data_IF_350694979768
#
_entry.id   IF_350694979768
#
_cell.length_a   1.000
_cell.length_b   1.000
_cell.length_c   1.000
_cell.angle_alpha   90.00
_cell.angle_beta   90.00
_cell.angle_gamma   90.00
#
_symmetry.space_group_name_H-M   'P 1'
#
loop_
_entity.id
_entity.type
_entity.pdbx_description
1 polymer ?
#
# COMPACT_ATOMS: atom_id res chain seq x y z
N UNK A 1 -53.00 49.32 22.93
CA UNK A 1 -52.51 50.02 24.09
C UNK A 1 -51.70 48.48 25.17
N UNK A 2 -50.83 49.00 25.77
CA UNK A 2 -49.83 48.30 26.27
C UNK A 2 -50.61 46.76 27.08
N UNK A 3 -49.33 45.87 26.93
CA UNK A 3 -49.36 44.79 28.12
C UNK A 3 -48.19 44.17 28.16
N UNK A 4 -47.65 44.72 29.25
CA UNK A 4 -46.66 44.24 30.36
C UNK A 4 -46.07 42.88 29.92
N UNK A 5 -44.77 42.87 29.60
CA UNK A 5 -43.85 42.23 29.47
C UNK A 5 -42.77 42.29 30.85
N UNK A 6 -43.07 41.34 31.91
CA UNK A 6 -42.64 41.44 33.17
C UNK A 6 -40.78 40.67 32.84
N UNK A 7 -39.94 41.76 33.85
CA UNK A 7 -39.11 41.41 33.81
C UNK A 7 -38.62 40.55 34.42
N UNK A 8 -37.81 39.77 34.11
CA UNK A 8 -36.87 38.13 34.47
C UNK A 8 -35.45 38.71 34.98
N UNK A 9 -35.11 39.24 36.05
CA UNK A 9 -33.87 39.33 36.98
C UNK A 9 -33.22 38.30 36.96
N UNK A 10 -31.77 37.83 36.65
CA UNK A 10 -31.11 37.07 36.42
C UNK A 10 -30.56 37.26 38.10
N UNK A 11 -30.94 36.30 38.82
CA UNK A 11 -30.07 35.79 40.22
C UNK A 11 -29.68 34.86 40.50
N UNK A 12 -28.39 34.71 40.71
CA UNK A 12 -27.68 33.54 41.33
C UNK A 12 -27.08 32.50 40.81
N UNK A 13 -26.25 31.86 40.00
CA UNK A 13 -25.97 30.32 39.90
C UNK A 13 -24.66 30.49 39.62
N UNK A 14 -23.95 30.80 40.34
CA UNK A 14 -22.04 30.68 40.37
C UNK A 14 -21.66 30.26 41.75
N UNK A 15 -21.95 28.72 42.13
CA UNK A 15 -20.92 28.40 43.00
C UNK A 15 -20.85 26.89 42.65
N UNK A 16 -19.60 26.46 41.58
CA UNK A 16 -19.32 25.41 41.49
C UNK A 16 -17.61 25.19 41.38
N UNK A 17 -17.34 25.36 42.29
CA UNK A 17 -15.74 24.74 42.82
C UNK A 17 -15.80 23.51 41.83
N UNK A 18 -16.28 22.85 42.09
CA UNK A 18 -15.96 21.68 41.24
C UNK A 18 -16.05 21.42 39.73
N UNK A 19 -16.15 22.40 38.45
CA UNK A 19 -16.07 22.60 37.62
C UNK A 19 -15.27 22.96 36.63
N UNK A 20 -14.02 23.77 37.79
CA UNK A 20 -12.60 23.55 37.31
C UNK A 20 -11.99 22.77 36.89
N UNK A 21 -12.15 21.79 37.70
CA UNK A 21 -11.43 20.70 37.60
C UNK A 21 -11.66 19.74 36.31
N UNK A 22 -12.82 19.26 35.94
CA UNK A 22 -13.28 18.64 34.87
C UNK A 22 -12.66 19.42 33.59
N UNK A 23 -12.70 20.94 33.30
CA UNK A 23 -12.70 21.41 32.30
C UNK A 23 -10.50 21.31 32.25
N UNK A 24 -9.85 21.29 32.97
CA UNK A 24 -8.43 20.98 33.00
C UNK A 24 -8.13 19.61 32.17
N UNK A 25 -9.16 18.83 32.91
CA UNK A 25 -8.64 17.20 31.85
C UNK A 25 -9.35 16.91 30.94
N UNK A 26 -10.56 17.60 30.46
CA UNK A 26 -10.24 17.77 29.22
C UNK A 26 -9.66 18.91 28.23
N UNK A 27 -8.88 19.54 28.73
CA UNK A 27 -7.55 20.15 27.38
C UNK A 27 -6.86 18.97 27.57
N UNK A 28 -6.32 18.33 28.56
CA UNK A 28 -4.64 17.51 28.36
C UNK A 28 -5.42 16.87 27.53
N UNK A 29 -6.55 16.08 26.71
CA UNK A 29 -6.84 14.86 26.09
C UNK A 29 -7.02 15.82 24.66
N UNK A 30 -7.29 16.90 24.43
CA UNK A 30 -7.50 17.57 23.21
C UNK A 30 -6.16 18.39 22.28
N UNK A 31 -5.28 17.78 22.74
CA UNK A 31 -3.35 18.53 22.71
C UNK A 31 -2.72 16.89 22.04
N UNK A 32 -3.63 15.72 21.97
CA UNK A 32 -2.63 14.50 21.04
C UNK A 32 -2.77 15.33 19.17
N UNK A 33 -2.10 16.42 19.34
CA UNK A 33 -1.74 17.07 17.82
C UNK A 33 -0.96 15.28 17.83
N UNK A 34 -1.19 14.91 16.72
CA UNK A 34 -0.66 14.10 15.37
C UNK A 34 1.05 14.19 15.50
N UNK A 35 2.16 14.45 15.50
CA UNK A 35 3.17 14.48 15.15
C UNK A 35 2.68 14.35 13.83
N UNK A 36 3.27 15.20 12.68
CA UNK A 36 3.38 15.30 11.67
C UNK A 36 4.71 14.48 11.37
N UNK A 37 4.94 13.39 11.53
CA UNK A 37 5.47 12.08 10.56
C UNK A 37 4.61 11.58 10.02
N UNK A 38 4.38 12.35 8.82
CA UNK A 38 3.99 11.40 7.03
C UNK A 38 5.04 10.59 7.00
N UNK A 39 5.50 9.57 7.80
CA UNK A 39 6.09 7.95 7.68
C UNK A 39 4.90 8.05 6.13
N UNK A 40 5.00 8.19 5.17
CA UNK A 40 4.83 8.05 3.60
C UNK A 40 5.80 6.72 3.67
N UNK A 41 5.22 5.67 3.64
CA UNK A 41 5.83 4.45 2.84
C UNK A 41 6.53 4.84 1.64
N UNK A 42 7.89 4.77 1.90
CA UNK A 42 8.81 4.60 0.37
C UNK A 42 8.46 3.65 -0.51
N UNK A 43 7.95 4.36 -1.67
CA UNK A 43 7.44 3.65 -3.15
C UNK A 43 8.36 2.53 -3.23
N UNK A 44 8.03 1.65 -4.23
CA UNK A 44 9.15 0.89 -5.26
C UNK A 44 9.38 1.26 -6.18
N UNK A 45 10.56 1.45 -6.59
CA UNK A 45 10.98 1.70 -7.86
C UNK A 45 10.52 1.53 -9.06
N UNK A 46 10.12 2.37 -10.10
CA UNK A 46 10.06 1.36 -11.51
C UNK A 46 10.13 0.57 -12.21
N UNK A 47 10.07 -0.53 -12.58
CA UNK A 47 10.18 -1.47 -13.16
C UNK A 47 11.30 -1.19 -14.26
N UNK A 48 12.28 -1.40 -14.41
CA UNK A 48 13.11 -1.12 -15.73
C UNK A 48 12.77 -1.84 -17.02
N UNK A 49 12.60 -0.72 -18.23
CA UNK A 49 12.28 -1.32 -19.75
C UNK A 49 12.61 -2.60 -19.85
N UNK A 50 14.08 -2.67 -19.92
CA UNK A 50 14.48 -4.28 -20.18
C UNK A 50 13.94 -5.49 -19.41
N UNK A 51 13.79 -5.28 -18.35
CA UNK A 51 12.85 -6.46 -17.31
C UNK A 51 11.20 -6.24 -17.86
N UNK A 52 10.43 -5.16 -18.38
CA UNK A 52 9.27 -4.60 -18.27
C UNK A 52 9.00 -5.26 -20.10
N UNK A 53 9.94 -5.16 -20.24
CA UNK A 53 9.49 -6.07 -21.53
C UNK A 53 9.41 -7.68 -21.80
N UNK A 54 10.18 -8.57 -20.91
CA UNK A 54 9.82 -9.76 -20.67
C UNK A 54 9.19 -9.71 -19.89
N UNK A 55 8.59 -9.03 -18.97
CA UNK A 55 6.77 -9.34 -18.31
C UNK A 55 5.81 -8.56 -19.02
N UNK A 56 5.70 -8.12 -20.40
CA UNK A 56 4.59 -8.21 -20.97
C UNK A 56 4.31 -8.59 -21.91
N UNK A 57 5.64 -9.90 -22.06
CA UNK A 57 5.27 -11.11 -23.12
C UNK A 57 5.40 -12.30 -21.94
N UNK A 58 5.54 -12.34 -20.93
CA UNK A 58 5.35 -13.80 -19.85
C UNK A 58 4.54 -13.88 -19.25
N UNK A 59 4.16 -12.51 -18.43
CA UNK A 59 3.34 -12.16 -17.51
C UNK A 59 2.21 -11.43 -17.39
N UNK A 60 2.34 -10.50 -18.45
CA UNK A 60 0.98 -9.24 -18.42
C UNK A 60 0.05 -10.30 -18.81
N UNK A 61 -0.21 -10.88 -19.40
CA UNK A 61 -1.34 -12.18 -20.15
C UNK A 61 -2.19 -12.16 -18.69
N UNK A 62 -1.77 -12.45 -17.86
CA UNK A 62 -2.26 -12.85 -16.18
C UNK A 62 -2.21 -12.37 -15.18
N UNK A 63 -1.26 -11.07 -15.33
CA UNK A 63 -0.18 -10.87 -13.91
C UNK A 63 -0.61 -9.01 -13.98
N UNK A 64 -0.97 -8.83 -15.32
CA UNK A 64 -1.42 -7.04 -16.25
C UNK A 64 -2.41 -6.57 -15.80
N UNK A 65 -2.91 -5.50 -16.57
CA UNK A 65 -4.44 -4.94 -16.43
C UNK A 65 -5.51 -5.48 -16.74
N UNK A 66 -5.45 -6.41 -17.69
CA UNK A 66 -6.39 -7.31 -18.20
C UNK A 66 -6.51 -9.15 -17.55
N UNK A 67 -5.65 -9.42 -16.78
CA UNK A 67 -5.50 -10.44 -16.21
C UNK A 67 -6.44 -11.24 -15.67
N UNK A 68 -6.37 -12.26 -14.95
CA UNK A 68 -7.38 -13.05 -14.38
C UNK A 68 -7.33 -12.55 -12.55
N UNK A 69 -8.53 -13.03 -12.20
CA UNK A 69 -8.74 -12.68 -11.08
C UNK A 69 -7.22 -13.27 -9.54
N UNK A 70 -7.76 -14.64 -9.97
CA UNK A 70 -7.08 -15.42 -9.14
C UNK A 70 -5.49 -14.97 -9.50
N UNK A 71 -4.43 -15.20 -10.35
CA UNK A 71 -3.30 -14.38 -10.35
C UNK A 71 -3.28 -13.24 -9.80
N UNK A 72 -3.84 -12.28 -9.92
CA UNK A 72 -4.09 -10.86 -9.45
C UNK A 72 -4.12 -10.49 -7.98
N UNK A 73 -4.66 -11.58 -6.87
CA UNK A 73 -4.57 -11.41 -5.61
C UNK A 73 -2.99 -11.57 -5.31
N UNK A 74 -2.11 -12.46 -5.36
CA UNK A 74 -0.62 -12.37 -5.08
C UNK A 74 0.31 -11.60 -5.97
N UNK A 75 0.08 -11.20 -7.27
CA UNK A 75 1.09 -10.37 -8.06
C UNK A 75 -0.24 -9.49 -8.74
N UNK A 76 0.10 -8.10 -9.06
CA UNK A 76 -0.69 -7.67 -9.81
C UNK A 76 0.41 -6.20 -10.34
N UNK A 77 0.93 -6.03 -11.69
CA UNK A 77 2.04 -5.26 -12.05
C UNK A 77 1.52 -3.77 -12.06
N UNK A 78 -0.02 -3.61 -12.54
CA UNK A 78 -0.96 -2.49 -12.57
C UNK A 78 -0.89 -1.91 -11.59
N UNK A 79 -0.61 -2.41 -10.26
CA UNK A 79 -0.33 -1.96 -8.90
C UNK A 79 1.21 -1.41 -8.35
N UNK A 80 2.07 -1.99 -9.26
CA UNK A 80 3.44 -1.94 -8.81
C UNK A 80 3.91 -0.43 -8.27
N UNK A 81 3.42 0.74 -9.08
CA UNK A 81 3.77 1.76 -8.18
C UNK A 81 3.25 2.26 -6.93
N UNK A 82 2.26 1.54 -6.87
CA UNK A 82 1.47 1.97 -5.36
C UNK A 82 1.94 0.93 -4.50
N UNK A 83 2.59 -0.28 -4.49
CA UNK A 83 3.11 -0.52 -3.39
C UNK A 83 4.13 0.04 -2.64
N UNK A 84 5.04 -0.18 -1.28
CA UNK A 84 5.98 0.48 -0.95
C UNK A 84 7.21 -0.38 -1.13
N UNK A 85 8.66 0.10 -1.03
CA UNK A 85 9.56 -0.62 -1.29
C UNK A 85 10.21 -1.80 -0.48
N UNK A 86 9.54 -2.47 0.78
CA UNK A 86 9.63 -3.30 1.48
C UNK A 86 8.26 -4.32 0.84
N UNK A 87 7.05 -4.27 0.45
CA UNK A 87 6.32 -4.73 -0.26
C UNK A 87 6.58 -5.15 -1.62
N UNK A 88 7.53 -3.79 -2.42
CA UNK A 88 7.78 -4.29 -4.13
C UNK A 88 9.17 -5.47 -4.17
N UNK A 89 9.94 -5.14 -3.23
CA UNK A 89 11.01 -5.95 -3.25
C UNK A 89 10.95 -7.50 -2.35
N UNK A 90 9.97 -7.53 -1.45
CA UNK A 90 9.38 -9.39 -1.55
C UNK A 90 8.56 -9.45 -2.78
N UNK A 91 7.50 -8.99 -3.42
CA UNK A 91 7.06 -9.37 -4.73
C UNK A 91 8.51 -9.61 -5.70
N UNK A 92 9.28 -8.73 -5.74
CA UNK A 92 10.22 -9.04 -7.04
C UNK A 92 10.93 -10.84 -6.50
N UNK A 93 10.99 -10.67 -5.04
CA UNK A 93 12.02 -12.04 -4.83
C UNK A 93 11.21 -13.08 -4.94
N UNK A 94 9.50 -12.82 -4.77
CA UNK A 94 9.17 -13.97 -5.09
C UNK A 94 8.94 -14.31 -6.55
N UNK A 95 9.13 -13.27 -7.30
CA UNK A 95 9.26 -13.44 -8.77
C UNK A 95 10.42 -14.36 -9.04
N UNK A 96 11.56 -14.14 -8.95
CA UNK A 96 12.83 -14.62 -9.10
C UNK A 96 12.28 -16.20 -8.67
N UNK A 97 12.14 -16.44 -7.16
CA UNK A 97 11.51 -17.89 -6.89
C UNK A 97 10.83 -18.69 -7.94
N UNK A 98 9.59 -18.02 -7.83
CA UNK A 98 8.67 -19.09 -8.98
C UNK A 98 9.50 -19.48 -10.25
N UNK A 99 10.02 -18.28 -10.32
CA UNK A 99 10.73 -18.46 -12.08
C UNK A 99 12.29 -19.58 -11.84
N UNK A 100 12.94 -19.73 -11.16
CA UNK A 100 13.49 -20.11 -10.48
C UNK A 100 13.28 -21.84 -10.59
N UNK A 101 12.42 -22.04 -9.57
CA UNK A 101 11.92 -23.22 -9.05
C UNK A 101 10.76 -23.65 -10.73
N UNK A 102 10.97 -22.76 -11.59
CA UNK A 102 9.65 -23.38 -13.06
C UNK A 102 8.31 -23.24 -12.36
N UNK A 103 7.90 -22.41 -11.20
CA UNK A 103 6.86 -22.59 -11.02
C UNK A 103 5.60 -21.85 -11.73
N UNK A 104 6.15 -20.59 -12.50
CA UNK A 104 5.43 -20.41 -13.50
C UNK A 104 6.27 -19.97 -14.68
N UNK A 105 5.45 -20.21 -15.78
CA UNK A 105 4.52 -19.93 -15.67
C UNK A 105 3.61 -21.62 -15.36
N UNK A 106 2.59 -22.07 -15.16
CA UNK A 106 2.07 -22.91 -14.52
C UNK A 106 2.31 -24.06 -15.84
N UNK A 107 2.32 -25.31 -15.29
CA UNK A 107 2.39 -26.58 -16.39
C UNK A 107 1.49 -26.58 -17.60
N UNK A 108 0.34 -26.37 -17.06
CA UNK A 108 -0.75 -26.20 -18.14
C UNK A 108 -0.06 -24.95 -19.13
N UNK A 109 -0.14 -23.82 -18.93
CA UNK A 109 0.07 -22.86 -19.09
C UNK A 109 1.30 -22.94 -19.94
N UNK A 110 2.30 -23.45 -19.92
CA UNK A 110 3.48 -23.66 -20.28
C UNK A 110 3.43 -24.89 -21.65
N UNK A 111 2.39 -25.85 -21.16
CA UNK A 111 1.86 -26.75 -22.41
C UNK A 111 1.59 -25.81 -23.70
N UNK A 112 0.38 -24.84 -23.66
CA UNK A 112 -0.37 -24.26 -24.61
C UNK A 112 0.64 -23.09 -24.93
N UNK A 113 1.10 -22.73 -24.58
CA UNK A 113 1.95 -21.40 -24.70
C UNK A 113 3.34 -21.37 -24.38
N UNK A 114 3.97 -22.07 -24.97
CA UNK A 114 5.65 -21.96 -24.65
C UNK A 114 6.12 -20.80 -25.05
N UNK A 115 5.24 -19.61 -25.80
CA UNK A 115 6.32 -18.46 -26.16
C UNK A 115 6.41 -17.60 -24.63
N UNK A 116 4.98 -17.88 -23.63
CA UNK A 116 5.20 -17.16 -22.55
C UNK A 116 6.34 -17.79 -21.28
N UNK A 117 7.15 -18.42 -21.69
CA UNK A 117 8.11 -18.92 -20.68
C UNK A 117 9.47 -18.24 -20.98
N UNK A 118 10.06 -17.50 -19.87
CA UNK A 118 11.14 -16.71 -19.90
C UNK A 118 12.15 -17.82 -20.19
N UNK A 119 13.27 -16.95 -21.00
CA UNK A 119 14.20 -18.14 -21.06
C UNK A 119 15.04 -17.89 -19.91
N UNK A 120 16.54 -18.42 -19.75
CA UNK A 120 17.29 -19.00 -18.46
C UNK A 120 18.26 -17.54 -18.38
N UNK A 121 18.31 -16.47 -19.59
CA UNK A 121 19.02 -15.54 -19.27
C UNK A 121 18.13 -14.14 -18.91
N UNK A 122 16.64 -14.15 -19.37
CA UNK A 122 15.56 -13.80 -19.28
C UNK A 122 15.22 -13.72 -17.41
N UNK A 123 15.45 -14.92 -16.71
CA UNK A 123 15.16 -15.10 -15.27
C UNK A 123 16.44 -14.82 -14.72
N UNK A 124 17.60 -14.51 -15.04
CA UNK A 124 18.90 -14.52 -14.46
C UNK A 124 18.41 -12.96 -14.55
N UNK A 125 18.07 -12.24 -15.39
CA UNK A 125 18.14 -10.52 -15.14
C UNK A 125 16.94 -10.09 -13.89
N UNK A 126 16.26 -10.62 -14.55
CA UNK A 126 14.91 -10.46 -13.53
C UNK A 126 15.17 -10.49 -12.16
N UNK A 127 15.95 -12.04 -12.05
CA UNK A 127 16.38 -12.41 -10.51
C UNK A 127 17.71 -10.99 -10.24
N UNK A 128 17.96 -10.90 -11.09
CA UNK A 128 19.55 -9.55 -10.48
C UNK A 128 18.94 -8.40 -10.29
N UNK A 129 17.40 -7.87 -11.14
CA UNK A 129 16.77 -6.76 -10.48
C UNK A 129 16.22 -7.09 -9.60
N UNK A 130 15.92 -8.05 -9.16
CA UNK A 130 14.81 -8.08 -7.68
C UNK A 130 16.09 -8.17 -6.55
N UNK A 131 17.22 -9.24 -6.67
CA UNK A 131 18.32 -8.38 -5.84
C UNK A 131 18.44 -7.03 -5.55
N UNK A 132 18.48 -6.30 -6.48
CA UNK A 132 18.58 -5.20 -6.65
C UNK A 132 17.43 -3.99 -5.84
N UNK A 133 16.59 -4.31 -5.65
CA UNK A 133 15.58 -4.09 -4.65
C UNK A 133 15.33 -4.55 -2.82
N UNK A 134 16.19 -5.13 -2.51
CA UNK A 134 16.09 -5.81 -1.29
C UNK A 134 16.96 -4.22 -0.57
N UNK A 135 16.42 -3.66 0.75
CA UNK A 135 17.08 -3.35 1.46
C UNK A 135 18.17 -3.58 2.03
N UNK A 136 19.23 -2.35 1.90
CA UNK A 136 20.49 -2.19 2.14
C UNK A 136 20.52 -2.44 3.70
N UNK A 137 20.95 -3.69 4.44
CA UNK A 137 20.95 -3.71 5.83
C UNK A 137 22.16 -2.48 6.61
#
# INVERSE_FOLDING_TARGET
MVNKFKEMTMKNLFHSKGIHLLIALFFLAANFQSIPGQTGAVKVSAIPDDINKIFQTSCYGCHGPNGKLLPMTKLNFSKWTEYDAVKGAGKAANICTELAEEAMPPKSVRKSNPELIPTKEQTLLICKWAVSLKPKE
#
